data_IF_844279896824
#
_entry.id   IF_844279896824
#
_cell.length_a   1.000
_cell.length_b   1.000
_cell.length_c   1.000
_cell.angle_alpha   90.00
_cell.angle_beta   90.00
_cell.angle_gamma   90.00
#
_symmetry.space_group_name_H-M   'P 1'
#
loop_
_entity.id
_entity.type
_entity.pdbx_description
1 polymer ?
#
# COMPACT_ATOMS: atom_id res chain seq x y z
N UNK A 1 -1.28 -11.96 -3.64
CA UNK A 1 -1.48 -11.50 -4.74
C UNK A 1 -1.26 -10.24 -4.95
N UNK A 2 -1.53 -8.93 -6.04
CA UNK A 2 -0.90 -7.59 -6.09
C UNK A 2 -1.77 -7.71 -7.47
N UNK A 3 -2.59 -6.72 -7.67
CA UNK A 3 -2.77 -6.32 -9.24
C UNK A 3 -3.14 -4.66 -8.74
N UNK A 4 -2.46 -4.24 -9.96
CA UNK A 4 -2.56 -2.62 -10.90
C UNK A 4 -3.79 -2.19 -11.69
N UNK A 5 -4.54 -1.71 -11.26
CA UNK A 5 -5.22 -1.02 -12.65
C UNK A 5 -5.15 0.36 -12.66
N UNK A 6 -5.68 0.40 -13.90
CA UNK A 6 -5.78 2.36 -14.18
C UNK A 6 -7.36 2.68 -13.99
N UNK A 7 -7.80 3.96 -13.76
CA UNK A 7 -9.19 4.07 -14.15
C UNK A 7 -9.47 5.23 -15.16
N UNK A 8 -10.05 5.24 -15.99
CA UNK A 8 -10.08 6.89 -16.87
C UNK A 8 -11.55 6.65 -17.44
N UNK A 9 -12.22 8.09 -16.80
CA UNK A 9 -13.73 7.98 -17.84
C UNK A 9 -14.74 6.84 -17.83
N UNK A 10 -14.89 6.58 -16.24
CA UNK A 10 -15.17 4.85 -15.66
C UNK A 10 -15.38 3.74 -16.00
N UNK A 11 -14.19 3.61 -16.93
CA UNK A 11 -13.74 2.73 -17.23
C UNK A 11 -12.11 2.00 -16.52
N UNK A 12 -12.36 0.41 -16.35
CA UNK A 12 -10.85 0.13 -15.86
C UNK A 12 -10.02 -0.59 -16.46
N UNK A 13 -8.31 -0.36 -16.78
CA UNK A 13 -7.42 -1.14 -17.46
C UNK A 13 -6.74 -2.02 -16.64
N UNK A 14 -6.70 -2.86 -16.98
CA UNK A 14 -5.51 -3.53 -15.77
C UNK A 14 -3.92 -3.42 -16.60
N UNK A 15 -3.38 -3.23 -15.90
CA UNK A 15 -1.88 -2.59 -15.96
C UNK A 15 -1.35 -3.89 -15.73
N UNK A 16 -0.98 -4.75 -14.48
CA UNK A 16 -0.01 -5.77 -14.56
C UNK A 16 -0.70 -6.38 -12.95
N UNK A 17 -0.21 -7.96 -12.95
CA UNK A 17 -0.70 -8.74 -11.95
C UNK A 17 0.70 -9.40 -11.50
N UNK A 18 0.75 -9.16 -10.08
CA UNK A 18 2.01 -9.66 -9.19
C UNK A 18 1.59 -10.73 -8.25
N UNK A 19 2.18 -12.11 -8.80
CA UNK A 19 1.68 -12.96 -8.24
C UNK A 19 2.63 -13.82 -6.74
N UNK A 20 2.78 -12.75 -6.31
CA UNK A 20 3.66 -12.29 -4.62
C UNK A 20 3.29 -11.40 -3.98
N UNK A 21 3.56 -11.29 -2.92
CA UNK A 21 3.62 -9.80 -1.88
C UNK A 21 4.12 -8.60 -2.92
N UNK A 22 3.47 -7.58 -2.36
CA UNK A 22 4.01 -6.17 -2.75
C UNK A 22 4.37 -5.17 -1.42
N UNK A 23 4.87 -4.69 -2.49
CA UNK A 23 5.55 -3.50 -1.06
C UNK A 23 4.85 -3.04 0.17
N UNK A 24 3.04 -3.50 -0.49
CA UNK A 24 1.81 -1.98 -0.07
C UNK A 24 1.44 -3.26 1.25
N UNK A 25 1.89 -4.49 1.34
CA UNK A 25 1.11 -5.59 2.17
C UNK A 25 1.06 -4.97 4.00
N UNK A 26 2.43 -4.40 3.81
CA UNK A 26 2.47 -3.62 5.67
C UNK A 26 1.64 -2.76 5.51
N UNK A 27 1.68 -1.85 4.40
CA UNK A 27 0.94 -0.33 4.96
C UNK A 27 -0.75 -1.10 5.16
N UNK A 28 -1.08 -2.25 4.01
CA UNK A 28 -2.59 -2.21 4.01
C UNK A 28 -3.27 -3.08 5.51
N UNK A 29 -1.98 -4.34 5.75
CA UNK A 29 -2.06 -4.82 7.38
C UNK A 29 -1.81 -3.60 8.50
N UNK A 30 -1.57 -2.92 8.42
CA UNK A 30 -1.45 -1.79 9.50
C UNK A 30 -3.31 -0.78 9.17
N UNK A 31 -3.24 -0.63 8.01
CA UNK A 31 -4.32 0.17 8.18
C UNK A 31 -5.68 -0.78 8.43
N UNK A 32 -5.56 -2.12 7.95
CA UNK A 32 -6.44 -2.93 8.51
C UNK A 32 -7.12 -3.65 9.89
N UNK A 33 -5.70 -3.75 9.64
CA UNK A 33 -5.23 -4.32 11.25
C UNK A 33 -5.52 -6.11 11.51
N UNK A 34 -4.76 -6.08 10.27
CA UNK A 34 -4.68 -7.90 10.08
C UNK A 34 -3.32 -7.86 9.71
N UNK A 35 -2.65 -8.92 9.75
CA UNK A 35 -1.66 -9.36 9.56
C UNK A 35 -1.51 -10.37 8.26
N UNK A 36 -1.83 -9.74 6.99
CA UNK A 36 -1.75 -10.07 5.71
C UNK A 36 -0.87 -11.59 5.87
N UNK A 37 0.39 -10.63 5.74
CA UNK A 37 1.59 -12.11 5.24
C UNK A 37 1.55 -13.29 6.11
N UNK A 38 1.10 -12.91 7.26
CA UNK A 38 0.80 -14.38 8.15
C UNK A 38 -0.65 -15.02 7.96
N UNK A 39 -1.50 -14.56 7.20
CA UNK A 39 -2.16 -15.26 6.77
C UNK A 39 -1.93 -15.93 5.50
N UNK A 40 -1.01 -15.67 4.55
CA UNK A 40 -0.91 -15.67 3.22
C UNK A 40 0.43 -17.14 3.86
N UNK A 41 1.09 -17.18 4.52
CA UNK A 41 2.03 -18.09 5.01
C UNK A 41 1.15 -19.10 5.71
N UNK A 42 0.30 -19.05 6.23
CA UNK A 42 -0.92 -20.08 6.94
C UNK A 42 -1.41 -20.61 5.56
N UNK A 43 -2.01 -20.35 4.58
CA UNK A 43 -2.85 -21.03 3.39
C UNK A 43 -1.80 -21.56 2.91
N UNK A 44 -0.28 -21.41 2.43
CA UNK A 44 0.91 -21.43 2.04
C UNK A 44 0.90 -22.65 2.91
N UNK A 45 0.93 -22.97 3.82
CA UNK A 45 1.10 -24.29 4.60
C UNK A 45 -0.12 -25.32 4.44
N UNK A 46 -1.24 -24.75 4.03
CA UNK A 46 -2.36 -25.68 4.01
C UNK A 46 -3.42 -26.03 4.70
N UNK A 47 -3.87 -24.64 5.56
CA UNK A 47 -4.44 -23.95 5.80
C UNK A 47 -5.65 -23.32 4.81
N UNK A 48 -6.97 -23.14 5.54
CA UNK A 48 -7.62 -22.94 4.58
C UNK A 48 -8.17 -21.50 5.24
N UNK A 49 -8.76 -20.52 4.30
CA UNK A 49 -8.98 -19.57 4.25
C UNK A 49 -10.20 -19.29 4.99
N UNK A 50 -11.10 -20.19 5.61
CA UNK A 50 -12.28 -20.62 6.37
C UNK A 50 -11.83 -20.45 7.76
N UNK A 51 -10.65 -21.24 8.24
CA UNK A 51 -10.38 -21.64 9.32
C UNK A 51 -9.50 -20.12 9.86
N UNK A 52 -8.80 -18.82 8.98
CA UNK A 52 -8.16 -17.70 9.51
C UNK A 52 -9.10 -17.13 10.09
N UNK A 53 -10.26 -16.76 9.95
CA UNK A 53 -11.34 -16.09 11.23
C UNK A 53 -11.34 -14.83 10.19
N UNK A 54 -11.13 -14.24 8.86
CA UNK A 54 -10.61 -13.34 8.20
C UNK A 54 -11.52 -12.81 8.20
N UNK A 55 -11.97 -11.95 8.48
CA UNK A 55 -13.50 -10.67 8.22
C UNK A 55 -12.71 -9.17 7.93
N UNK A 56 -13.57 -8.88 6.80
CA UNK A 56 -12.88 -7.32 6.40
C UNK A 56 -14.25 -6.50 6.88
N UNK A 57 -13.88 -5.43 7.08
CA UNK A 57 -14.69 -3.94 7.53
C UNK A 57 -13.60 -3.12 7.15
N UNK A 58 -14.64 -2.46 6.53
CA UNK A 58 -14.14 -0.94 6.40
C UNK A 58 -13.88 -0.44 7.29
N UNK A 59 -12.32 0.28 7.46
CA UNK A 59 -12.30 1.00 8.30
C UNK A 59 -13.00 2.43 8.82
N UNK A 60 -13.46 2.92 9.48
CA UNK A 60 -14.07 3.98 9.84
C UNK A 60 -12.97 5.43 9.36
N UNK A 61 -11.76 4.99 9.79
CA UNK A 61 -10.42 5.74 9.76
C UNK A 61 -9.77 5.65 8.05
N UNK A 62 -9.08 6.92 7.62
CA UNK A 62 -8.41 7.16 6.38
C UNK A 62 -6.72 6.99 6.93
N UNK A 63 -6.00 6.03 6.24
CA UNK A 63 -4.96 5.54 6.25
C UNK A 63 -4.45 5.99 4.81
N UNK A 64 -3.22 6.91 4.77
CA UNK A 64 -2.21 8.03 3.92
C UNK A 64 -0.80 7.70 3.65
N UNK A 65 -0.64 6.76 2.45
CA UNK A 65 1.09 6.39 2.66
C UNK A 65 1.63 7.54 1.59
N UNK A 66 2.62 7.45 2.07
CA UNK A 66 3.51 8.90 1.61
C UNK A 66 5.06 8.14 1.61
N UNK A 67 5.46 8.74 0.40
CA UNK A 67 6.97 8.40 -0.14
C UNK A 67 7.77 9.57 0.07
N UNK A 68 9.35 8.59 0.77
CA UNK A 68 10.63 9.20 0.91
C UNK A 68 11.77 9.30 -0.19
N UNK A 69 11.72 10.50 -0.36
CA UNK A 69 12.74 10.54 -1.91
C UNK A 69 14.06 10.97 -1.81
N UNK A 70 15.75 10.16 -2.32
CA UNK A 70 16.89 10.05 -1.93
C UNK A 70 17.59 11.27 -2.50
N UNK A 71 16.72 12.36 -3.39
CA UNK A 71 17.01 13.64 -4.38
C UNK A 71 18.07 14.99 -3.23
N UNK A 72 17.83 14.80 -2.28
CA UNK A 72 19.08 15.45 -1.99
C UNK A 72 20.38 15.27 -1.32
N UNK A 73 20.07 13.35 -1.55
CA UNK A 73 21.58 12.87 -1.29
C UNK A 73 22.23 13.12 -2.74
N UNK A 74 21.97 13.36 -4.26
CA UNK A 74 22.32 13.04 -5.81
C UNK A 74 22.28 14.12 -6.22
N UNK A 75 22.79 15.60 -6.08
CA UNK A 75 23.22 16.76 -6.67
C UNK A 75 23.19 16.43 -7.80
N UNK A 76 22.49 16.94 -8.71
CA UNK A 76 21.96 17.28 -10.21
C UNK A 76 21.15 16.20 -10.97
N UNK A 77 20.64 15.36 -9.87
CA UNK A 77 19.21 13.92 -10.05
C UNK A 77 18.14 14.89 -10.32
N UNK A 78 17.54 14.38 -11.57
CA UNK A 78 16.15 14.75 -11.67
C UNK A 78 15.04 14.07 -10.66
N UNK A 79 14.52 15.41 -10.36
CA UNK A 79 13.67 15.10 -9.34
C UNK A 79 12.27 15.24 -9.36
N UNK A 80 11.84 15.28 -10.85
CA UNK A 80 11.05 14.84 -11.63
C UNK A 80 10.49 13.08 -11.21
N UNK A 81 8.94 13.24 -10.88
CA UNK A 81 8.15 12.06 -10.91
C UNK A 81 8.05 11.24 -12.17
N UNK A 82 8.42 10.21 -12.38
CA UNK A 82 7.84 9.60 -13.49
C UNK A 82 7.63 8.09 -13.23
N UNK A 83 7.39 6.89 -14.41
CA UNK A 83 6.94 5.59 -14.82
C UNK A 83 8.01 5.00 -13.53
N UNK A 84 8.98 5.53 -13.56
CA UNK A 84 10.20 4.69 -12.00
C UNK A 84 9.92 4.88 -10.84
N UNK A 85 9.98 4.15 -10.53
CA UNK A 85 10.30 4.10 -9.02
C UNK A 85 11.38 4.77 -8.40
N UNK A 86 11.87 5.94 -7.67
CA UNK A 86 12.80 6.46 -7.24
C UNK A 86 12.68 6.31 -5.97
N UNK A 87 11.61 6.41 -4.62
CA UNK A 87 11.64 6.21 -3.59
C UNK A 87 12.49 5.69 -2.88
N UNK A 88 12.90 6.21 -2.01
CA UNK A 88 13.66 4.93 -0.48
C UNK A 88 13.06 4.37 -0.04
N UNK A 89 12.38 5.52 0.74
CA UNK A 89 11.17 5.19 2.18
C UNK A 89 9.64 5.42 2.01
N UNK A 90 9.04 5.11 3.25
CA UNK A 90 7.41 5.55 3.27
C UNK A 90 7.46 5.52 4.21
N UNK A 91 5.88 6.39 4.71
CA UNK A 91 5.69 7.30 6.08
C UNK A 91 4.37 6.76 6.01
N UNK A 92 3.48 6.89 7.19
CA UNK A 92 2.02 6.27 7.40
C UNK A 92 1.39 7.66 8.35
N UNK A 93 0.28 8.14 7.53
CA UNK A 93 -0.73 9.19 8.10
C UNK A 93 -2.11 8.15 8.66
N UNK A 94 -2.51 8.38 9.81
CA UNK A 94 -3.77 7.87 10.27
C UNK A 94 -4.75 8.69 10.89
N UNK A 95 -5.69 8.90 10.71
CA UNK A 95 -6.87 10.07 10.87
C UNK A 95 -8.06 9.69 10.61
N UNK A 96 -9.54 10.21 11.29
CA UNK A 96 -10.89 9.72 11.15
C UNK A 96 -10.56 10.87 9.88
N UNK A 97 -10.11 12.05 8.88
CA UNK A 97 -10.43 12.60 8.90
C UNK A 97 -9.04 12.72 7.01
N UNK A 98 -9.51 12.80 6.13
CA UNK A 98 -8.14 12.45 4.77
C UNK A 98 -7.35 13.37 4.91
N UNK A 99 -7.69 14.90 5.13
CA UNK A 99 -6.94 15.91 5.35
C UNK A 99 -5.83 15.64 5.99
N UNK A 100 -6.14 15.36 7.70
CA UNK A 100 -5.64 15.65 7.98
C UNK A 100 -4.33 13.85 8.52
N UNK A 101 -5.11 12.85 7.90
CA UNK A 101 -4.38 11.63 7.45
C UNK A 101 -3.04 11.84 6.29
N UNK A 102 -4.02 12.75 5.46
CA UNK A 102 -2.59 13.41 4.54
C UNK A 102 -1.47 14.29 5.21
N UNK A 103 -2.11 15.51 5.97
CA UNK A 103 -0.76 16.28 6.60
C UNK A 103 0.20 15.50 7.85
N UNK A 104 -0.60 14.52 8.29
CA UNK A 104 0.25 13.54 9.04
C UNK A 104 1.33 12.90 8.30
N UNK A 105 0.93 12.65 7.05
CA UNK A 105 2.01 11.39 5.90
C UNK A 105 2.92 12.60 5.67
N UNK A 106 2.87 14.08 5.41
CA UNK A 106 3.86 14.89 4.83
C UNK A 106 4.93 15.40 6.08
N UNK A 107 4.82 14.97 7.34
CA UNK A 107 5.55 15.35 8.61
C UNK A 107 6.91 13.76 8.25
#
# INVERSE_FOLDING_TARGET
>A
MNILFAVKDDEIFLIEVNPRASRTVPFVSKSIGHPLAKYATWLMLGQKLSDIGFSYKTPESVSVKETVFPFISFSGADTELGPEMKSTGEVMGFDKDFGMAFAKSQI
#
